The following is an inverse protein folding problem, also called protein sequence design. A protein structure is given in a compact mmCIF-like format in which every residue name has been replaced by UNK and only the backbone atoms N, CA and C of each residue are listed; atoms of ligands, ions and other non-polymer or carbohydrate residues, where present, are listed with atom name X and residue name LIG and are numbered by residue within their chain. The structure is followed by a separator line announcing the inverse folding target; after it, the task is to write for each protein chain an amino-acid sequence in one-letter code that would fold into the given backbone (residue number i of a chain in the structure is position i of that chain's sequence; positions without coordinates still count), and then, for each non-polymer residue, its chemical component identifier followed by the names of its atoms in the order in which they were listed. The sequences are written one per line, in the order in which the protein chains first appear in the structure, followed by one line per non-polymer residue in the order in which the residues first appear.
data_IF_364687831277
#
_entry.id   IF_364687831277
#
_cell.length_a   1.000
_cell.length_b   1.000
_cell.length_c   1.000
_cell.angle_alpha   90.00
_cell.angle_beta   90.00
_cell.angle_gamma   90.00
#
_symmetry.space_group_name_H-M   'P 1'
#
loop_
_entity.id
_entity.type
_entity.pdbx_description
1 polymer ?
#
# COMPACT_ATOMS: atom_id res chain seq x y z
N UNK A 1 2.88 -69.75 -25.50
CA UNK A 1 3.33 -69.90 -24.29
C UNK A 1 4.38 -68.37 -23.86
N UNK A 2 4.42 -67.25 -24.12
CA UNK A 2 5.21 -66.08 -24.15
C UNK A 2 4.97 -65.25 -23.06
N UNK A 3 6.00 -65.71 -21.83
CA UNK A 3 5.94 -65.15 -20.62
C UNK A 3 6.69 -63.39 -21.26
N UNK A 4 5.23 -62.54 -20.67
CA UNK A 4 5.66 -61.35 -20.28
C UNK A 4 5.84 -60.83 -19.40
N UNK A 5 7.47 -60.90 -18.69
CA UNK A 5 7.66 -59.96 -17.63
C UNK A 5 6.53 -58.95 -16.98
N UNK A 6 6.37 -58.56 -15.98
CA UNK A 6 5.62 -57.15 -15.45
C UNK A 6 6.64 -56.52 -15.70
N UNK A 7 6.34 -55.17 -16.11
CA UNK A 7 6.97 -53.99 -16.05
C UNK A 7 6.50 -53.32 -15.09
N UNK A 8 7.76 -53.70 -14.18
CA UNK A 8 7.97 -52.46 -12.74
C UNK A 8 7.39 -51.32 -13.23
N UNK A 9 6.69 -49.98 -13.40
CA UNK A 9 6.29 -49.06 -13.56
C UNK A 9 7.27 -48.69 -12.21
N UNK A 10 8.11 -48.15 -12.26
CA UNK A 10 9.15 -47.11 -10.98
C UNK A 10 8.85 -46.41 -10.73
N UNK A 11 7.56 -46.37 -9.11
CA UNK A 11 6.91 -44.98 -8.41
C UNK A 11 7.98 -44.31 -8.18
N UNK A 12 8.90 -44.58 -8.28
CA UNK A 12 10.39 -43.15 -8.22
C UNK A 12 10.05 -42.11 -9.28
N UNK A 13 10.13 -42.56 -10.35
CA UNK A 13 9.38 -41.53 -11.48
C UNK A 13 8.65 -40.76 -11.62
N UNK A 14 7.28 -40.37 -10.49
CA UNK A 14 6.49 -39.94 -10.19
C UNK A 14 6.67 -38.79 -9.54
N UNK A 15 7.75 -39.42 -8.20
CA UNK A 15 7.94 -38.20 -7.14
C UNK A 15 9.10 -37.20 -7.26
N UNK A 16 9.93 -37.36 -8.54
CA UNK A 16 10.74 -36.51 -9.36
C UNK A 16 10.22 -35.51 -10.19
N UNK A 17 9.19 -35.80 -10.78
CA UNK A 17 8.06 -35.55 -11.31
C UNK A 17 8.01 -33.67 -10.59
N UNK A 18 7.21 -34.73 -9.70
CA UNK A 18 6.66 -33.64 -8.76
C UNK A 18 7.48 -33.02 -7.51
N UNK A 19 8.70 -33.33 -7.13
CA UNK A 19 9.84 -32.50 -6.43
C UNK A 19 10.09 -31.37 -7.28
N UNK A 20 10.29 -31.57 -8.61
CA UNK A 20 10.34 -30.30 -9.64
C UNK A 20 9.27 -29.18 -9.35
N UNK A 21 8.35 -29.90 -9.02
CA UNK A 21 7.21 -28.99 -8.95
C UNK A 21 6.54 -28.16 -7.69
N UNK A 22 8.06 -28.72 -6.78
CA UNK A 22 7.56 -27.77 -5.08
C UNK A 22 9.38 -26.84 -4.82
N UNK A 23 8.99 -26.52 -3.76
CA UNK A 23 9.90 -25.69 -3.35
C UNK A 23 10.21 -26.44 -2.25
N UNK A 24 11.60 -26.29 -1.31
CA UNK A 24 12.05 -27.08 -0.33
C UNK A 24 11.65 -26.93 1.16
N UNK A 25 10.42 -26.27 1.44
CA UNK A 25 9.30 -26.24 2.14
C UNK A 25 7.90 -27.19 1.86
N UNK A 26 8.08 -27.90 0.06
CA UNK A 26 6.97 -28.64 0.19
C UNK A 26 5.23 -28.22 -0.36
N UNK A 27 5.87 -26.89 -0.85
CA UNK A 27 4.66 -26.05 -1.84
C UNK A 27 4.73 -25.25 -3.06
N UNK A 28 3.90 -25.34 -3.64
CA UNK A 28 4.19 -25.37 -5.06
C UNK A 28 5.48 -23.77 -5.22
N UNK A 29 6.51 -24.31 -6.50
CA UNK A 29 7.06 -23.89 -6.52
C UNK A 29 6.92 -21.98 -6.53
N UNK A 30 7.84 -21.30 -6.38
CA UNK A 30 7.70 -19.77 -5.89
C UNK A 30 8.07 -19.82 -7.52
N UNK A 31 8.25 -18.45 -8.41
CA UNK A 31 8.45 -17.91 -9.44
C UNK A 31 8.71 -16.62 -9.92
N UNK A 32 8.57 -15.82 -8.55
CA UNK A 32 8.54 -14.27 -8.46
C UNK A 32 10.15 -14.08 -8.85
N UNK A 33 10.46 -13.04 -9.33
CA UNK A 33 11.89 -12.85 -9.98
C UNK A 33 12.18 -11.10 -9.00
N UNK A 34 13.38 -10.36 -9.24
CA UNK A 34 13.72 -9.13 -8.84
C UNK A 34 12.56 -8.19 -9.35
N UNK A 35 12.22 -8.20 -10.77
CA UNK A 35 11.58 -7.40 -11.40
C UNK A 35 9.94 -7.47 -11.38
N UNK A 36 9.25 -8.86 -10.52
CA UNK A 36 8.05 -8.82 -10.14
C UNK A 36 7.89 -8.57 -8.65
N UNK A 37 8.92 -8.85 -7.65
CA UNK A 37 9.20 -8.45 -6.43
C UNK A 37 9.00 -6.56 -6.29
N UNK A 38 9.74 -5.87 -6.91
CA UNK A 38 9.74 -4.64 -8.01
C UNK A 38 8.61 -3.98 -8.47
N UNK A 39 7.88 -4.93 -9.11
CA UNK A 39 6.65 -4.00 -9.72
C UNK A 39 5.12 -4.21 -8.30
N UNK A 40 5.68 -5.33 -7.40
CA UNK A 40 4.74 -5.55 -6.67
C UNK A 40 4.92 -4.09 -5.03
N UNK A 41 6.34 -3.73 -5.23
CA UNK A 41 6.96 -2.89 -4.02
C UNK A 41 6.25 -1.58 -4.11
N UNK A 42 6.50 -1.33 -5.82
CA UNK A 42 6.18 -0.20 -6.55
C UNK A 42 4.95 -0.20 -6.30
N UNK A 43 3.65 -1.08 -6.62
CA UNK A 43 2.58 -1.16 -6.64
C UNK A 43 1.86 -0.42 -5.34
N UNK A 44 2.52 -1.31 -4.21
CA UNK A 44 2.14 -1.08 -2.99
C UNK A 44 2.55 0.19 -2.45
N UNK A 45 3.59 0.59 -2.25
CA UNK A 45 4.33 1.63 -2.12
C UNK A 45 3.48 3.29 -2.85
N UNK A 46 3.40 3.06 -4.30
CA UNK A 46 2.87 3.98 -5.09
C UNK A 46 1.51 3.91 -5.16
N UNK A 47 0.56 4.06 -3.85
CA UNK A 47 -0.96 4.08 -3.68
C UNK A 47 -1.66 5.30 -3.56
N UNK A 48 -2.09 5.23 -2.72
CA UNK A 48 -2.71 6.79 -2.70
C UNK A 48 -1.93 7.44 -1.87
N UNK A 49 -1.18 7.00 -1.02
CA UNK A 49 -0.26 7.99 0.02
C UNK A 49 0.27 9.36 -0.64
N UNK A 50 0.93 8.93 -1.95
CA UNK A 50 1.16 9.75 -2.94
C UNK A 50 0.37 11.30 -3.24
N UNK A 51 -1.03 10.86 -3.48
CA UNK A 51 -2.27 11.91 -3.58
C UNK A 51 -1.99 13.41 -2.64
N UNK A 52 -1.39 12.79 -1.83
CA UNK A 52 -1.60 13.47 0.11
C UNK A 52 -0.08 14.26 -0.26
N UNK A 53 0.74 13.77 -0.71
CA UNK A 53 2.46 14.44 -0.72
C UNK A 53 2.52 15.90 -0.66
N UNK A 54 1.77 16.77 -2.29
CA UNK A 54 1.73 18.04 -1.95
C UNK A 54 0.91 18.80 -1.23
N UNK A 55 0.11 18.14 0.09
CA UNK A 55 -0.35 18.74 1.06
C UNK A 55 0.74 18.92 1.86
N UNK A 56 0.84 17.23 2.64
CA UNK A 56 1.91 17.58 3.23
C UNK A 56 3.05 18.36 3.30
N UNK A 57 3.29 18.55 2.39
CA UNK A 57 4.98 19.32 1.81
C UNK A 57 4.04 21.11 1.91
N UNK A 58 2.79 21.14 1.78
CA UNK A 58 2.48 22.80 2.12
C UNK A 58 2.16 22.88 3.79
N UNK A 59 2.04 21.51 4.23
CA UNK A 59 1.65 22.20 5.76
C UNK A 59 2.78 22.08 6.47
N UNK A 60 4.35 21.38 6.05
CA UNK A 60 5.57 21.83 6.44
C UNK A 60 6.88 22.47 6.00
N UNK A 61 6.37 22.80 4.79
CA UNK A 61 7.28 24.00 3.92
C UNK A 61 8.09 23.30 3.16
N UNK A 62 8.96 24.21 2.82
CA UNK A 62 9.98 23.19 1.69
C UNK A 62 10.77 23.60 2.25
N UNK A 63 11.71 23.31 3.99
CA UNK A 63 12.27 22.74 4.42
C UNK A 63 11.73 21.49 5.21
N UNK A 64 10.76 21.21 5.93
CA UNK A 64 10.44 20.01 6.77
C UNK A 64 9.96 19.22 5.86
N UNK A 65 8.84 19.29 4.60
CA UNK A 65 8.43 18.15 3.71
C UNK A 65 9.67 17.75 2.90
N UNK A 66 10.32 18.44 2.01
CA UNK A 66 11.73 17.36 1.71
C UNK A 66 12.47 16.51 2.56
N UNK A 67 12.66 17.37 3.73
CA UNK A 67 13.52 16.60 4.72
C UNK A 67 12.69 15.23 4.75
N UNK A 68 12.04 15.58 5.56
CA UNK A 68 10.62 14.31 6.33
C UNK A 68 10.69 13.32 5.32
N UNK A 69 10.60 13.69 4.09
CA UNK A 69 10.08 12.64 3.08
C UNK A 69 11.83 11.58 3.08
N UNK A 70 12.99 12.55 2.87
CA UNK A 70 13.65 11.75 2.49
C UNK A 70 14.48 11.05 3.96
N UNK A 71 14.10 11.49 4.81
CA UNK A 71 14.31 10.69 6.46
C UNK A 71 13.13 9.25 6.70
N UNK A 72 11.89 9.54 6.17
CA UNK A 72 11.20 8.37 6.15
C UNK A 72 11.18 7.39 4.91
N UNK A 73 11.84 7.86 4.16
CA UNK A 73 12.50 6.76 2.56
C UNK A 73 13.61 5.99 2.89
N UNK A 74 14.44 6.33 3.81
CA UNK A 74 15.89 6.56 4.21
C UNK A 74 15.46 5.43 5.60
N UNK A 75 14.98 5.71 6.91
CA UNK A 75 14.22 4.40 7.76
C UNK A 75 13.81 3.43 7.13
N UNK A 76 12.37 3.34 5.98
CA UNK A 76 11.63 3.06 5.75
C UNK A 76 12.64 1.84 4.59
N UNK A 77 13.68 2.17 4.12
CA UNK A 77 14.56 1.35 3.39
C UNK A 77 14.98 0.59 4.51
N UNK A 78 16.07 1.24 5.13
CA UNK A 78 16.51 0.52 6.43
C UNK A 78 15.81 -0.50 7.03
N UNK A 79 14.99 -0.68 7.33
CA UNK A 79 14.02 -1.53 8.03
C UNK A 79 13.46 -2.40 7.43
N UNK A 80 13.17 -2.30 5.95
CA UNK A 80 12.80 -3.35 5.00
C UNK A 80 13.76 -4.19 4.84
N UNK A 81 15.37 -3.53 5.16
CA UNK A 81 16.16 -4.67 4.71
C UNK A 81 16.58 -5.57 6.12
N UNK A 82 15.88 -5.03 7.62
CA UNK A 82 15.85 -5.58 8.36
C UNK A 82 15.04 -6.81 8.57
N UNK A 83 13.73 -6.44 7.90
CA UNK A 83 12.51 -7.68 8.20
C UNK A 83 12.78 -8.50 6.72
N UNK A 84 13.29 -8.08 5.35
CA UNK A 84 13.88 -9.10 4.82
C UNK A 84 14.72 -10.40 5.11
N UNK A 85 15.94 -10.36 6.01
CA UNK A 85 16.74 -10.83 6.60
C UNK A 85 15.69 -11.94 7.80
N UNK A 86 14.39 -11.28 8.31
CA UNK A 86 13.93 -12.23 9.03
C UNK A 86 12.65 -13.27 8.20
N UNK A 87 12.85 -13.41 7.07
CA UNK A 87 12.03 -14.38 6.40
C UNK A 87 11.97 -16.09 6.51
N UNK A 88 13.52 -15.92 6.25
CA UNK A 88 13.74 -17.62 7.12
C UNK A 88 13.88 -17.22 8.68
N UNK A 89 13.61 -18.51 9.58
CA UNK A 89 14.09 -18.23 11.08
C UNK A 89 14.95 -19.35 11.03
N UNK A 90 16.14 -18.84 11.71
CA UNK A 90 16.89 -19.75 11.68
C UNK A 90 17.78 -19.37 11.27
N UNK A 91 18.68 -20.38 10.20
CA UNK A 91 19.55 -20.44 9.30
C UNK A 91 18.75 -19.47 8.11
N UNK A 92 19.72 -18.51 7.29
CA UNK A 92 19.51 -17.96 6.38
C UNK A 92 18.74 -18.32 4.89
N UNK A 93 19.56 -19.34 4.57
CA UNK A 93 19.02 -20.46 3.62
C UNK A 93 18.60 -20.98 3.36
N UNK A 94 18.84 -22.00 4.70
CA UNK A 94 18.07 -23.43 4.91
C UNK A 94 16.77 -22.90 5.99
N UNK A 95 16.68 -22.46 6.58
CA UNK A 95 15.64 -22.16 7.50
C UNK A 95 14.02 -22.20 7.14
N UNK A 96 13.46 -22.21 8.32
CA UNK A 96 11.78 -22.62 7.50
C UNK A 96 11.46 -20.89 6.96
N UNK A 97 10.71 -21.05 6.44
CA UNK A 97 10.24 -19.46 5.52
C UNK A 97 9.10 -19.44 6.22
N UNK A 98 8.91 -18.14 6.48
CA UNK A 98 7.38 -17.77 6.80
C UNK A 98 6.80 -16.90 5.83
N UNK A 99 5.41 -17.62 5.44
CA UNK A 99 4.65 -17.20 4.53
C UNK A 99 4.06 -15.73 4.89
N UNK A 100 4.12 -14.54 6.09
CA UNK A 100 3.19 -14.05 5.93
C UNK A 100 4.35 -13.01 7.47
N UNK A 101 4.13 -12.12 7.58
CA UNK A 101 4.72 -11.17 8.12
C UNK A 101 4.18 -11.31 10.14
N UNK A 102 2.62 -11.44 9.96
CA UNK A 102 2.62 -12.00 11.18
C UNK A 102 3.19 -13.76 11.87
N UNK A 103 3.44 -14.37 10.82
CA UNK A 103 4.08 -15.70 10.72
C UNK A 103 5.35 -15.33 11.28
N UNK A 104 6.76 -14.40 10.67
CA UNK A 104 7.67 -13.71 10.62
C UNK A 104 7.82 -13.56 12.41
N UNK A 105 6.81 -12.56 12.74
CA UNK A 105 6.75 -12.12 14.08
C UNK A 105 6.36 -13.05 14.98
N UNK A 106 5.89 -14.14 14.86
CA UNK A 106 5.14 -15.40 15.59
C UNK A 106 6.34 -16.19 15.90
N UNK A 107 7.26 -16.48 14.60
CA UNK A 107 8.25 -17.28 14.61
C UNK A 107 9.38 -16.63 15.97
N UNK A 108 9.94 -15.21 15.48
CA UNK A 108 10.60 -15.15 15.96
C UNK A 108 10.48 -14.24 17.62
N UNK A 109 9.94 -13.53 17.65
CA UNK A 109 9.32 -12.63 18.68
C UNK A 109 8.33 -13.41 19.93
N UNK A 110 7.14 -14.07 19.35
CA UNK A 110 6.24 -14.94 20.12
C UNK A 110 4.75 -14.23 20.04
N UNK A 111 4.08 -14.84 21.05
CA UNK A 111 2.75 -14.73 20.30
C UNK A 111 1.82 -13.90 20.75
N UNK A 112 2.51 -13.16 22.22
CA UNK A 112 2.20 -11.61 22.19
C UNK A 112 2.37 -10.23 21.06
N UNK A 113 3.70 -10.38 20.26
CA UNK A 113 3.94 -9.84 19.33
C UNK A 113 3.26 -9.67 18.08
N UNK A 114 2.99 -11.33 17.75
CA UNK A 114 2.09 -11.23 16.94
C UNK A 114 0.69 -11.38 16.65
N UNK A 115 -0.09 -11.45 17.59
CA UNK A 115 -0.95 -10.40 18.18
C UNK A 115 -1.16 -8.97 18.25
N UNK A 116 -0.17 -8.37 18.44
CA UNK A 116 -0.24 -7.07 18.16
C UNK A 116 -0.07 -6.59 17.02
N UNK A 117 1.00 -7.78 15.87
CA UNK A 117 1.49 -7.16 14.55
C UNK A 117 -0.23 -7.35 13.86
N UNK A 118 -0.79 -8.46 14.23
CA UNK A 118 -1.96 -8.96 13.16
C UNK A 118 -2.81 -7.95 13.60
N UNK A 119 -3.26 -7.63 14.96
CA UNK A 119 -4.35 -6.20 15.34
C UNK A 119 -4.36 -4.94 14.07
N UNK A 120 -2.65 -4.70 13.82
CA UNK A 120 -2.41 -3.39 13.51
C UNK A 120 -2.10 -3.52 12.02
N UNK A 121 -1.90 -4.64 11.43
CA UNK A 121 -1.62 -5.13 10.11
C UNK A 121 -2.74 -4.96 9.49
N UNK A 122 -3.70 -5.56 9.98
CA UNK A 122 -5.36 -6.02 9.38
C UNK A 122 -5.94 -4.91 9.39
N UNK A 123 -5.68 -4.32 10.62
CA UNK A 123 -6.64 -2.64 10.60
C UNK A 123 -6.08 -1.95 9.38
N UNK A 124 -4.59 -1.26 9.21
CA UNK A 124 -4.50 -0.58 8.26
C UNK A 124 -4.65 -0.94 6.75
N UNK A 125 -4.72 -3.21 6.45
CA UNK A 125 -5.34 -3.61 5.19
C UNK A 125 -6.45 -2.79 4.99
N UNK A 126 -7.61 -3.50 5.53
CA UNK A 126 -8.73 -2.46 5.75
C UNK A 126 -9.38 -1.28 5.87
N UNK A 127 -7.81 -0.49 6.17
CA UNK A 127 -8.22 0.71 6.38
C UNK A 127 -8.01 1.54 4.40
N UNK A 128 -6.58 0.82 4.17
CA UNK A 128 -6.03 1.19 2.90
C UNK A 128 -7.22 0.82 1.84
N UNK A 129 -8.06 -0.46 2.41
CA UNK A 129 -9.13 -0.37 1.10
C UNK A 129 -10.29 0.30 1.20
N UNK A 130 -10.45 1.18 2.47
CA UNK A 130 -10.92 2.43 2.39
C UNK A 130 -10.60 3.52 1.73
N UNK A 131 -9.45 3.53 2.03
CA UNK A 131 -8.65 5.45 1.42
C UNK A 131 -8.73 4.90 -0.03
N UNK A 132 -8.43 3.70 -0.59
CA UNK A 132 -7.97 3.60 -1.85
C UNK A 132 -9.97 3.74 -3.26
N UNK A 133 -10.82 3.46 -1.81
CA UNK A 133 -12.40 3.73 -2.64
C UNK A 133 -12.52 5.22 -2.68
N UNK A 134 -11.97 5.43 -1.58
CA UNK A 134 -12.49 7.11 -1.93
C UNK A 134 -11.28 8.05 -2.72
N UNK A 135 -9.95 7.55 -2.98
CA UNK A 135 -9.12 7.91 -3.65
C UNK A 135 -9.79 7.78 -5.25
N UNK A 136 -9.97 6.66 -5.58
CA UNK A 136 -10.42 6.57 -6.80
C UNK A 136 -11.75 6.87 -7.17
N UNK A 137 -12.65 7.25 -6.18
CA UNK A 137 -13.92 8.07 -6.42
C UNK A 137 -13.52 9.32 -6.57
N UNK A 138 -13.00 10.18 -5.84
CA UNK A 138 -12.05 11.47 -6.04
C UNK A 138 -11.91 11.68 -7.72
N UNK A 139 -10.66 11.15 -8.08
CA UNK A 139 -10.43 10.60 -9.79
C UNK A 139 -11.37 10.67 -10.61
N UNK A 140 -12.69 10.06 -10.36
CA UNK A 140 -13.60 9.54 -11.59
C UNK A 140 -14.40 10.63 -11.76
N UNK A 141 -14.52 11.20 -10.22
CA UNK A 141 -15.37 12.62 -9.74
C UNK A 141 -14.84 13.93 -10.85
N UNK A 142 -13.86 13.82 -10.82
CA UNK A 142 -12.82 14.80 -11.15
C UNK A 142 -12.97 15.24 -12.67
N UNK A 143 -13.17 13.69 -13.32
CA UNK A 143 -13.51 13.68 -14.79
C UNK A 143 -14.83 14.20 -15.22
N UNK A 144 -15.90 13.70 -14.65
CA UNK A 144 -17.49 14.56 -14.73
C UNK A 144 -17.57 15.76 -14.41
N UNK A 145 -16.21 16.63 -13.81
CA UNK A 145 -16.28 17.70 -12.85
C UNK A 145 -15.50 18.93 -14.06
N UNK A 146 -14.72 18.31 -14.77
CA UNK A 146 -13.88 18.70 -15.92
C UNK A 146 -15.14 18.47 -17.15
N UNK A 147 -15.52 17.60 -17.73
CA UNK A 147 -16.54 17.60 -18.59
C UNK A 147 -17.71 18.53 -18.21
N UNK A 148 -18.50 18.68 -17.13
CA UNK A 148 -19.62 19.86 -17.08
C UNK A 148 -18.83 21.23 -16.80
N UNK A 149 -17.64 21.54 -16.05
CA UNK A 149 -16.92 22.81 -16.34
C UNK A 149 -16.52 23.31 -18.15
N UNK A 150 -16.54 22.04 -18.84
CA UNK A 150 -16.32 22.07 -20.61
C UNK A 150 -17.60 22.17 -21.07
N UNK A 151 -18.45 21.93 -21.08
CA UNK A 151 -19.88 22.15 -21.26
C UNK A 151 -20.80 23.20 -21.30
N UNK A 152 -20.21 23.24 -20.29
CA UNK A 152 -21.31 24.72 -19.41
C UNK A 152 -20.23 25.83 -18.84
N UNK A 153 -19.37 25.76 -19.10
CA UNK A 153 -18.51 26.85 -18.73
C UNK A 153 -18.25 26.83 -17.46
N UNK A 154 -17.15 28.05 -16.89
CA UNK A 154 -16.40 27.67 -15.83
C UNK A 154 -17.43 28.70 -14.33
N UNK A 155 -18.24 29.26 -14.48
CA UNK A 155 -19.00 29.76 -14.05
C UNK A 155 -20.17 29.03 -13.41
N UNK A 156 -20.01 27.31 -13.54
CA UNK A 156 -21.48 27.05 -13.16
C UNK A 156 -20.51 25.93 -11.85
N UNK A 157 -20.97 26.17 -10.65
CA UNK A 157 -20.35 25.36 -9.71
C UNK A 157 -20.39 23.68 -9.84
N UNK A 158 -21.01 22.67 -10.67
CA UNK A 158 -20.92 21.81 -11.15
C UNK A 158 -20.63 21.02 -9.92
N UNK A 159 -21.87 20.99 -9.10
CA UNK A 159 -21.49 20.30 -7.41
C UNK A 159 -21.72 18.60 -8.61
N UNK A 160 -20.69 18.00 -7.99
CA UNK A 160 -20.93 16.12 -8.53
C UNK A 160 -21.02 15.54 -7.34
N UNK A 161 -21.83 14.45 -6.86
CA UNK A 161 -21.48 13.32 -5.65
C UNK A 161 -20.25 12.59 -5.93
N UNK A 162 -19.67 12.16 -4.88
CA UNK A 162 -18.82 10.78 -4.66
C UNK A 162 -19.29 9.20 -4.55
N UNK A 163 -21.03 9.56 -4.03
CA UNK A 163 -21.05 8.39 -3.85
C UNK A 163 -20.99 7.45 -4.57
N UNK A 164 -21.65 7.58 -6.27
CA UNK A 164 -22.03 6.97 -7.08
C UNK A 164 -20.69 6.25 -7.67
N UNK A 165 -19.36 7.07 -7.38
CA UNK A 165 -18.02 6.73 -7.69
C UNK A 165 -17.62 5.47 -7.14
N UNK A 166 -17.76 5.96 -5.75
CA UNK A 166 -17.89 5.03 -4.73
C UNK A 166 -18.22 3.65 -5.26
N UNK A 167 -19.79 3.74 -5.50
CA UNK A 167 -20.44 1.96 -5.82
C UNK A 167 -19.42 1.56 -7.37
N UNK A 168 -19.20 2.62 -7.68
CA UNK A 168 -18.80 1.68 -9.45
C UNK A 168 -17.51 1.08 -8.72
N UNK A 169 -16.35 2.13 -7.97
CA UNK A 169 -15.15 1.69 -7.95
C UNK A 169 -15.57 -0.14 -7.43
N UNK A 170 -16.58 -0.08 -6.31
CA UNK A 170 -16.66 -1.09 -5.23
C UNK A 170 -17.04 -2.13 -6.23
N UNK A 171 -18.18 -1.65 -7.16
CA UNK A 171 -18.13 -2.88 -7.88
C UNK A 171 -17.07 -3.47 -9.21
N UNK A 172 -16.55 -2.50 -9.16
CA UNK A 172 -15.07 -3.34 -10.00
C UNK A 172 -14.38 -4.31 -8.69
N UNK A 173 -13.77 -3.77 -7.67
CA UNK A 173 -13.75 -4.76 -6.39
C UNK A 173 -14.16 -5.68 -6.40
N UNK A 174 -15.40 -5.72 -6.34
CA UNK A 174 -16.33 -7.14 -5.68
C UNK A 174 -15.81 -8.21 -7.45
N UNK A 175 -15.65 -7.69 -8.96
CA UNK A 175 -14.78 -8.39 -9.66
C UNK A 175 -13.80 -8.89 -9.36
N UNK A 176 -12.72 -7.94 -9.20
CA UNK A 176 -11.29 -8.18 -9.24
C UNK A 176 -11.00 -9.17 -7.91
N UNK A 177 -11.33 -8.35 -6.79
CA UNK A 177 -11.35 -9.67 -5.47
C UNK A 177 -11.57 -11.02 -6.02
N UNK A 178 -12.37 -11.46 -7.10
CA UNK A 178 -12.38 -12.94 -6.83
C UNK A 178 -11.49 -13.40 -7.59
N UNK A 179 -9.75 -12.79 -7.87
CA UNK A 179 -8.89 -13.38 -8.50
C UNK A 179 -8.24 -14.47 -6.89
N UNK A 180 -8.06 -15.28 -6.85
CA UNK A 180 -7.78 -16.25 -5.79
C UNK A 180 -6.43 -15.67 -4.88
N UNK A 181 -5.61 -15.09 -5.50
CA UNK A 181 -4.23 -15.25 -4.52
C UNK A 181 -3.21 -14.25 -4.97
N UNK A 182 -2.34 -13.32 -4.29
CA UNK A 182 -1.55 -12.75 -4.52
C UNK A 182 -0.36 -13.10 -5.92
N UNK A 183 0.02 -13.97 -6.20
CA UNK A 183 0.59 -14.61 -7.19
C UNK A 183 -0.13 -14.36 -8.59
N UNK A 184 -1.58 -14.86 -9.06
CA UNK A 184 -2.25 -14.72 -9.69
C UNK A 184 -2.69 -13.07 -9.72
N UNK A 185 -2.38 -12.42 -9.03
CA UNK A 185 -2.48 -10.78 -9.33
C UNK A 185 -1.55 -9.92 -10.13
N UNK A 186 -0.19 -10.78 -10.25
CA UNK A 186 1.23 -9.93 -10.91
C UNK A 186 0.83 -9.15 -11.96
N UNK A 187 0.05 -9.58 -13.34
CA UNK A 187 -0.57 -8.39 -14.37
C UNK A 187 -1.05 -7.54 -13.84
N UNK A 188 -1.86 -7.57 -13.31
CA UNK A 188 -2.45 -6.45 -12.41
C UNK A 188 -1.94 -5.71 -11.90
N UNK A 189 -1.05 -6.19 -11.07
CA UNK A 189 0.35 -5.71 -10.00
C UNK A 189 1.10 -4.70 -11.32
N UNK A 190 1.17 -5.29 -12.41
CA UNK A 190 2.25 -4.48 -13.49
C UNK A 190 1.51 -3.17 -14.20
N UNK A 191 0.10 -3.71 -14.75
CA UNK A 191 -0.80 -2.52 -15.25
C UNK A 191 -0.74 -1.74 -13.73
N UNK A 192 -1.20 -1.56 -13.16
CA UNK A 192 -1.06 -0.71 -12.15
C UNK A 192 0.34 -0.08 -11.57
N UNK A 193 1.43 -0.44 -12.00
CA UNK A 193 2.33 0.07 -11.95
C UNK A 193 2.53 1.03 -13.07
N UNK A 194 2.51 0.68 -14.20
CA UNK A 194 2.68 1.55 -15.33
C UNK A 194 1.79 2.79 -15.64
N UNK A 195 0.59 2.08 -15.03
CA UNK A 195 -0.61 3.47 -14.66
C UNK A 195 -0.07 4.43 -13.78
N UNK A 196 0.49 3.79 -12.55
CA UNK A 196 0.89 4.87 -11.63
C UNK A 196 1.87 5.62 -12.18
N UNK A 197 2.91 5.53 -13.01
CA UNK A 197 4.01 6.22 -13.88
C UNK A 197 3.29 7.07 -14.66
N UNK A 198 2.01 6.73 -15.06
CA UNK A 198 1.35 7.60 -16.81
C UNK A 198 0.91 8.74 -15.46
N UNK A 199 0.49 8.81 -14.66
CA UNK A 199 -0.81 9.60 -13.86
C UNK A 199 0.16 10.68 -13.33
N UNK A 200 1.51 10.26 -12.85
CA UNK A 200 2.52 11.11 -12.39
C UNK A 200 3.33 11.76 -13.04
N UNK A 201 4.06 11.09 -14.19
CA UNK A 201 4.32 12.10 -15.54
C UNK A 201 3.88 13.04 -15.63
N UNK A 202 2.29 12.65 -16.21
CA UNK A 202 1.29 14.03 -16.09
C UNK A 202 1.44 14.94 -15.25
N UNK A 203 0.92 14.69 -14.03
CA UNK A 203 1.09 15.13 -12.76
C UNK A 203 2.20 16.41 -12.43
N UNK A 204 3.76 15.39 -12.79
CA UNK A 204 4.72 16.46 -12.70
C UNK A 204 4.81 17.34 -14.19
N UNK A 205 4.38 16.94 -14.68
CA UNK A 205 4.78 17.85 -16.05
C UNK A 205 3.73 19.02 -16.12
N UNK A 206 2.02 18.92 -15.62
CA UNK A 206 1.80 19.95 -15.17
C UNK A 206 2.03 20.50 -14.14
N UNK A 207 2.53 20.27 -13.18
CA UNK A 207 3.43 20.98 -11.86
C UNK A 207 4.14 22.16 -12.58
N UNK A 208 5.33 20.87 -13.61
CA UNK A 208 6.21 22.15 -13.77
C UNK A 208 5.67 23.64 -14.85
N UNK A 209 4.92 22.70 -16.21
CA UNK A 209 4.20 24.02 -16.50
C UNK A 209 3.76 24.99 -15.78
N UNK A 210 2.95 24.55 -14.53
CA UNK A 210 2.04 25.26 -14.01
C UNK A 210 3.29 25.90 -13.41
N UNK A 211 4.37 25.91 -12.93
CA UNK A 211 5.16 26.63 -11.81
C UNK A 211 6.14 27.82 -12.86
N UNK A 212 6.04 27.39 -13.83
CA UNK A 212 7.16 28.32 -15.54
C UNK A 212 5.76 29.50 -15.50
N UNK A 213 4.56 28.88 -15.73
CA UNK A 213 3.47 30.09 -15.98
C UNK A 213 3.49 31.65 -15.03
N UNK A 214 3.29 30.53 -13.24
CA UNK A 214 3.60 31.63 -11.95
C UNK A 214 4.68 32.16 -12.31
N UNK A 215 6.41 31.62 -13.01
CA UNK A 215 6.95 33.00 -12.95
C UNK A 215 7.80 32.21 -12.01
N UNK A 216 7.75 31.54 -11.04
CA UNK A 216 8.82 30.42 -9.87
C UNK A 216 7.99 29.62 -8.98
N UNK A 217 8.27 28.88 -8.23
CA UNK A 217 8.04 28.12 -6.62
C UNK A 217 7.27 29.24 -6.04
N UNK A 218 5.78 28.49 -5.69
CA UNK A 218 4.98 29.10 -4.66
C UNK A 218 5.51 28.83 -3.38
N UNK A 219 4.60 28.90 -2.26
CA UNK A 219 4.58 28.17 -1.16
C UNK A 219 5.98 29.21 -0.49
N UNK A 220 5.43 28.79 1.12
CA UNK A 220 6.33 29.07 2.03
C UNK A 220 7.67 28.23 2.23
N UNK A 221 8.20 29.03 3.24
CA UNK A 221 9.52 27.99 3.77
C UNK A 221 8.89 27.25 4.99
N UNK A 222 8.49 27.67 5.60
CA UNK A 222 7.24 26.87 6.72
C UNK A 222 5.88 26.42 6.43
N UNK A 223 5.91 26.65 5.20
CA UNK A 223 3.97 25.89 4.67
C UNK A 223 2.93 27.12 4.96
N UNK A 224 1.93 26.68 4.95
CA UNK A 224 0.68 27.01 5.48
C UNK A 224 0.83 27.76 6.86
N UNK A 225 0.84 29.45 6.29
CA UNK A 225 0.19 30.47 7.23
C UNK A 225 -0.86 30.91 7.60
N UNK A 226 -1.49 30.71 6.83
CA UNK A 226 -3.29 31.60 7.42
C UNK A 226 -4.07 30.68 8.06
N UNK A 227 -3.36 30.46 9.40
CA UNK A 227 -4.02 29.22 10.41
C UNK A 227 -3.41 29.41 11.53
N UNK A 228 -4.63 29.40 12.63
CA UNK A 228 -3.96 29.32 13.88
C UNK A 228 -2.95 28.90 14.07
N UNK A 229 -1.85 28.91 15.19
CA UNK A 229 -0.74 28.20 15.39
C UNK A 229 -1.02 26.70 16.16
N UNK A 230 -2.54 26.35 16.82
CA UNK A 230 -2.77 25.25 17.08
C UNK A 230 -3.18 24.25 15.92
N UNK A 231 -3.90 25.00 14.65
CA UNK A 231 -4.31 24.16 13.35
C UNK A 231 -3.37 24.04 12.91
N UNK A 232 -1.81 24.86 12.78
CA UNK A 232 -0.98 24.55 12.02
C UNK A 232 -0.17 23.46 13.13
N UNK A 233 -0.21 23.48 14.10
CA UNK A 233 0.50 22.11 15.13
C UNK A 233 -0.15 20.77 14.56
N UNK A 234 -1.43 20.29 14.31
CA UNK A 234 -2.03 19.28 14.28
C UNK A 234 -2.28 19.10 12.69
N UNK A 235 -2.15 19.88 11.52
CA UNK A 235 -1.66 19.87 10.28
C UNK A 235 -0.21 19.39 9.51
N UNK A 236 0.28 19.41 10.94
CA UNK A 236 2.09 19.62 10.55
C UNK A 236 2.00 18.26 11.23
N UNK A 237 1.74 17.68 12.39
CA UNK A 237 1.46 16.64 12.50
C UNK A 237 1.08 15.34 11.75
N UNK A 238 -0.29 15.65 11.60
CA UNK A 238 -0.96 14.81 10.64
C UNK A 238 -0.46 14.55 9.07
N UNK A 239 0.19 15.22 8.93
CA UNK A 239 1.23 15.53 7.25
C UNK A 239 2.39 14.34 7.83
N UNK A 240 3.19 14.01 8.88
CA UNK A 240 4.41 13.17 9.61
C UNK A 240 3.46 11.47 9.19
N UNK A 241 2.40 11.81 9.58
CA UNK A 241 1.05 10.37 9.18
C UNK A 241 1.03 10.05 8.08
N UNK A 242 1.13 11.08 7.13
CA UNK A 242 0.84 10.98 5.49
C UNK A 242 1.74 10.39 4.63
N UNK A 243 3.15 11.43 5.22
CA UNK A 243 4.37 10.58 4.56
C UNK A 243 4.78 9.35 5.27
N UNK A 244 4.40 8.86 6.41
CA UNK A 244 4.21 7.77 6.71
C UNK A 244 3.83 6.84 6.32
N UNK A 245 2.53 7.16 5.47
CA UNK A 245 1.30 6.41 5.02
C UNK A 245 2.12 6.17 3.34
N UNK A 246 2.17 7.13 2.97
CA UNK A 246 3.20 6.93 1.49
C UNK A 246 4.02 6.03 1.88
N UNK A 247 4.94 5.98 2.74
CA UNK A 247 5.82 4.46 2.45
C UNK A 247 5.77 3.31 2.86
N UNK A 248 4.23 3.24 3.58
CA UNK A 248 3.72 1.87 4.46
C UNK A 248 3.87 0.85 3.07
N UNK A 249 4.64 -0.18 2.83
CA UNK A 249 4.61 -1.42 2.78
C UNK A 249 4.96 -2.74 3.56
N UNK A 250 5.48 -2.44 4.55
CA UNK A 250 6.12 -3.29 5.48
C UNK A 250 4.62 -3.79 5.64
N UNK A 251 3.99 -3.81 5.78
CA UNK A 251 2.46 -5.03 6.09
C UNK A 251 2.05 -6.15 5.11
N UNK A 252 2.18 -6.03 3.55
CA UNK A 252 2.44 -6.69 2.73
C UNK A 252 4.15 -7.22 1.88
N UNK A 253 4.96 -6.97 2.68
CA UNK A 253 7.03 -7.32 2.08
C UNK A 253 6.63 -8.46 2.65
N UNK A 254 6.29 -9.66 3.68
CA UNK A 254 6.67 -10.81 3.99
C UNK A 254 5.96 -11.47 3.07
N UNK A 255 5.01 -11.53 2.65
CA UNK A 255 3.71 -11.85 1.72
C UNK A 255 4.55 -11.54 -0.01
N UNK A 256 5.16 -10.17 -0.29
CA UNK A 256 5.72 -10.17 -1.46
C UNK A 256 7.00 -11.30 -1.56
N UNK A 257 7.58 -11.14 -0.35
CA UNK A 257 9.00 -12.16 -0.36
C UNK A 257 8.75 -13.21 -0.38
N UNK A 258 7.72 -14.07 0.15
CA UNK A 258 7.13 -15.34 -0.20
C UNK A 258 6.97 -15.60 -1.46
N UNK A 259 6.89 -14.68 -2.52
CA UNK A 259 6.49 -14.81 -4.02
C UNK A 259 8.04 -15.52 -5.15
N UNK A 260 8.87 -14.67 -4.29
CA UNK A 260 10.34 -14.81 -4.90
C UNK A 260 10.73 -16.19 -4.67
N UNK A 261 11.20 -17.20 -6.07
CA UNK A 261 11.67 -18.14 -6.35
C UNK A 261 13.12 -18.61 -5.23
N UNK A 262 13.43 -19.69 -5.11
CA UNK A 262 14.02 -20.32 -4.31
C UNK A 262 15.46 -20.21 -5.01
N UNK A 263 16.66 -19.69 -3.79
CA UNK A 263 18.11 -19.90 -4.23
C UNK A 263 18.52 -20.76 -5.29
N UNK A 264 19.59 -20.40 -5.83
CA UNK A 264 20.49 -18.94 -5.52
C UNK A 264 19.80 -17.04 -6.38
N UNK A 265 20.08 -16.33 -6.40
CA UNK A 265 20.36 -15.84 -5.27
C UNK A 265 19.30 -15.97 -4.18
N UNK A 266 19.63 -15.20 -2.80
CA UNK A 266 18.38 -15.87 -1.28
C UNK A 266 17.48 -15.03 -1.46
N UNK A 267 16.42 -15.05 -0.87
CA UNK A 267 14.75 -14.38 -1.36
C UNK A 267 15.43 -13.19 -0.60
N UNK A 268 16.04 -13.07 0.45
CA UNK A 268 16.49 -11.64 1.16
C UNK A 268 17.71 -10.86 0.69
N UNK A 269 18.10 -11.56 -0.53
CA UNK A 269 19.43 -10.61 -1.14
C UNK A 269 18.25 -10.22 -1.97
N UNK A 270 17.59 -10.99 -3.12
CA UNK A 270 16.36 -9.97 -3.88
C UNK A 270 15.71 -9.18 -3.13
N UNK A 271 15.18 -9.14 -2.40
CA UNK A 271 14.31 -8.70 -1.78
C UNK A 271 15.23 -7.44 -1.45
N UNK A 272 15.95 -7.03 -0.58
CA UNK A 272 16.81 -5.76 -0.70
C UNK A 272 16.84 -5.14 -1.42
N UNK A 273 17.74 -5.52 -2.97
CA UNK A 273 17.75 -5.37 -4.18
C UNK A 273 16.47 -4.79 -4.55
N UNK A 274 15.30 -5.10 -4.81
CA UNK A 274 14.03 -4.69 -5.07
C UNK A 274 13.38 -3.63 -4.27
N UNK A 275 13.88 -3.85 -3.45
CA UNK A 275 14.00 -2.64 -1.94
C UNK A 275 14.28 -1.47 -2.12
N UNK A 276 15.54 -1.64 -2.64
CA UNK A 276 16.12 -0.60 -2.95
C UNK A 276 16.14 0.16 -3.86
N UNK A 277 15.91 -0.21 -5.64
CA UNK A 277 15.05 -0.11 -6.32
C UNK A 277 13.44 0.67 -6.24
N UNK A 278 13.04 0.39 -5.97
CA UNK A 278 11.42 0.37 -5.60
C UNK A 278 11.41 2.17 -4.60
N UNK A 279 12.09 1.93 -3.45
CA UNK A 279 11.88 3.20 -2.18
C UNK A 279 12.98 4.22 -3.49
N UNK A 280 14.32 4.24 -4.40
CA UNK A 280 14.42 5.06 -4.73
C UNK A 280 13.56 5.55 -5.97
N UNK A 281 13.02 5.08 -6.71
CA UNK A 281 11.79 5.13 -7.65
C UNK A 281 10.99 5.81 -7.14
N UNK A 282 10.21 5.13 -5.59
CA UNK A 282 9.33 5.93 -5.35
C UNK A 282 9.48 7.39 -4.95
N UNK A 283 11.02 7.40 -4.18
CA UNK A 283 10.86 8.65 -3.19
C UNK A 283 11.81 9.69 -4.55
N UNK A 284 11.98 9.60 -5.74
CA UNK A 284 11.58 9.95 -6.81
C UNK A 284 10.32 10.61 -7.63
N UNK A 285 9.70 10.14 -7.41
CA UNK A 285 8.25 10.04 -7.96
C UNK A 285 7.25 10.74 -6.66
N UNK A 286 7.66 10.34 -5.88
CA UNK A 286 7.01 11.46 -4.32
C UNK A 286 7.62 12.64 -4.29
N UNK A 287 9.34 13.25 -4.40
CA UNK A 287 9.55 13.99 -4.71
C UNK A 287 9.26 15.30 -5.85
N UNK A 288 8.94 14.17 -6.84
CA UNK A 288 8.49 15.22 -7.81
C UNK A 288 6.99 15.60 -7.62
N UNK A 289 5.61 14.97 -7.29
CA UNK A 289 4.45 14.71 -7.03
C UNK A 289 3.86 15.80 -5.98
N UNK A 290 5.09 15.90 -4.88
CA UNK A 290 4.83 16.43 -3.74
C UNK A 290 5.71 17.97 -3.62
N UNK A 291 6.82 17.93 -4.53
CA UNK A 291 7.48 19.18 -4.36
C UNK A 291 7.33 20.37 -5.37
N UNK A 292 6.85 19.39 -6.66
CA UNK A 292 6.59 20.31 -7.80
C UNK A 292 4.36 20.48 -7.99
N UNK A 293 3.78 19.46 -7.10
CA UNK A 293 2.81 20.29 -6.75
C UNK A 293 2.59 21.10 -5.41
N UNK A 294 3.63 21.40 -4.52
CA UNK A 294 3.56 22.64 -3.66
C UNK A 294 4.21 23.57 -4.60
N UNK A 295 5.44 23.55 -5.78
CA UNK A 295 5.69 24.74 -6.63
C UNK A 295 4.48 25.21 -7.27
N UNK A 296 3.83 24.13 -7.89
CA UNK A 296 2.55 24.94 -8.36
C UNK A 296 1.51 25.74 -7.47
N UNK A 297 1.20 24.94 -6.42
CA UNK A 297 0.06 25.59 -5.50
C UNK A 297 0.36 26.00 -4.35
N UNK A 298 1.20 25.76 -3.78
CA UNK A 298 2.18 27.12 -2.73
C UNK A 298 1.27 26.22 -1.50
N UNK A 299 0.81 27.19 -0.40
CA UNK A 299 -0.03 27.09 0.33
C UNK A 299 -1.24 26.43 0.27
N UNK A 300 -1.84 26.72 -0.57
CA UNK A 300 -3.17 26.18 -1.22
C UNK A 300 -3.18 24.33 -1.91
N UNK A 301 -2.25 23.92 -1.85
CA UNK A 301 -2.12 22.80 -2.39
C UNK A 301 -3.07 21.02 -1.69
N UNK A 302 -3.91 21.10 -2.83
CA UNK A 302 -5.01 20.18 -2.15
C UNK A 302 -4.81 18.93 -1.51
N UNK A 303 -5.29 18.05 -1.07
CA UNK A 303 -5.06 16.71 -0.64
C UNK A 303 -4.85 15.77 -2.11
N UNK A 304 -5.51 15.92 -2.78
CA UNK A 304 -5.49 15.35 -4.11
C UNK A 304 -4.64 15.91 -4.86
N UNK A 305 -3.20 15.81 -5.07
CA UNK A 305 -2.51 16.18 -6.58
C UNK A 305 -3.63 16.91 -7.68
N UNK A 306 -4.09 15.65 -8.01
CA UNK A 306 -4.86 16.07 -9.42
C UNK A 306 -6.04 17.02 -9.54
N UNK A 307 -6.57 17.28 -8.40
CA UNK A 307 -7.87 17.91 -8.30
C UNK A 307 -7.49 19.70 -7.98
N UNK A 308 -6.00 19.54 -7.90
CA UNK A 308 -5.67 21.59 -8.00
C UNK A 308 -5.51 21.77 -9.59
N UNK A 309 -5.37 20.79 -11.07
CA UNK A 309 -4.98 20.86 -11.60
C UNK A 309 -6.67 20.51 -12.73
N UNK A 310 -7.35 20.57 -12.24
CA UNK A 310 -8.94 20.48 -12.91
C UNK A 310 -9.38 20.91 -13.33
N UNK A 311 -8.45 22.35 -13.98
CA UNK A 311 -9.28 23.50 -14.88
C UNK A 311 -7.62 23.76 -15.91
N UNK A 312 -6.87 22.70 -15.79
CA UNK A 312 -5.74 22.87 -17.09
C UNK A 312 -5.49 22.61 -18.48
N UNK A 313 -5.54 23.33 -19.25
CA UNK A 313 -5.58 22.83 -20.50
C UNK A 313 -4.42 21.80 -21.58
N UNK A 314 -4.17 21.20 -21.76
CA UNK A 314 -5.60 20.65 -22.38
C UNK A 314 -6.06 19.59 -21.37
N UNK A 315 -7.46 19.70 -21.44
CA UNK A 315 -8.18 18.94 -20.27
C UNK A 315 -8.26 17.51 -20.35
N UNK A 316 -7.89 16.93 -21.34
CA UNK A 316 -8.02 15.35 -22.07
C UNK A 316 -6.76 14.58 -21.20
N UNK A 317 -5.51 15.30 -20.94
CA UNK A 317 -4.40 15.20 -20.04
C UNK A 317 -4.54 15.13 -18.74
N UNK A 318 -5.43 15.85 -18.20
CA UNK A 318 -5.95 15.80 -16.47
C UNK A 318 -7.02 14.72 -16.29
N UNK A 319 -8.05 14.42 -17.49
CA UNK A 319 -8.58 13.46 -17.68
C UNK A 319 -8.06 12.01 -17.91
N UNK A 320 -6.99 11.43 -18.53
CA UNK A 320 -6.17 10.74 -18.76
C UNK A 320 -5.74 10.62 -17.46
N UNK A 321 -5.02 10.72 -16.62
CA UNK A 321 -4.27 10.87 -15.53
C UNK A 321 -5.06 10.25 -14.36
N UNK A 322 -6.14 11.35 -14.12
CA UNK A 322 -7.30 10.86 -13.76
C UNK A 322 -7.79 9.13 -13.65
N UNK A 323 -8.42 8.65 -14.62
CA UNK A 323 -8.06 7.90 -15.10
C UNK A 323 -7.47 6.43 -15.00
N UNK A 324 -5.65 6.84 -14.64
CA UNK A 324 -4.64 6.09 -14.83
C UNK A 324 -4.47 5.83 -13.08
N UNK A 325 -5.10 6.61 -12.63
CA UNK A 325 -5.28 6.70 -11.12
C UNK A 325 -6.08 5.65 -10.73
N UNK A 326 -7.67 5.78 -11.60
CA UNK A 326 -8.88 4.11 -10.81
C UNK A 326 -8.41 3.43 -11.47
N UNK A 327 -7.27 2.99 -12.46
CA UNK A 327 -7.06 1.71 -12.97
C UNK A 327 -5.80 1.64 -11.62
N UNK A 328 -5.05 2.44 -11.70
CA UNK A 328 -4.03 1.82 -10.62
C UNK A 328 -4.44 1.38 -9.27
N UNK A 329 -5.57 2.30 -8.74
CA UNK A 329 -6.25 2.38 -7.50
C UNK A 329 -6.63 0.85 -7.21
N UNK A 330 -7.61 0.15 -8.49
CA UNK A 330 -8.13 -1.19 -8.95
C UNK A 330 -6.55 -2.57 -7.97
N UNK A 331 -5.65 -2.67 -8.90
CA UNK A 331 -4.35 -3.24 -9.03
C UNK A 331 -3.94 -2.85 -7.28
N UNK A 332 -3.83 -2.13 -6.60
CA UNK A 332 -3.37 -1.75 -5.28
C UNK A 332 -4.14 -1.85 -4.37
N UNK A 333 -5.61 -2.15 -4.56
CA UNK A 333 -6.58 -2.71 -3.62
C UNK A 333 -6.54 -4.09 -3.71
N UNK A 334 -6.20 -4.69 -5.13
CA UNK A 334 -6.10 -6.07 -4.53
C UNK A 334 -5.10 -6.61 -3.93
N UNK A 335 -3.35 -6.20 -3.82
CA UNK A 335 -2.18 -6.10 -2.95
C UNK A 335 -2.79 -6.14 -1.97
N UNK A 336 -3.01 -4.78 -1.53
CA UNK A 336 -3.70 -4.82 0.07
C UNK A 336 -4.75 -5.79 0.63
N UNK A 337 -5.92 -6.42 -0.38
CA UNK A 337 -6.67 -7.06 0.37
C UNK A 337 -6.49 -8.44 0.23
N UNK A 338 -5.55 -9.00 -0.87
CA UNK A 338 -5.55 -10.48 -0.71
C UNK A 338 -4.80 -11.39 0.78
N UNK A 339 -4.27 -10.31 1.47
CA UNK A 339 -3.46 -10.91 2.91
C UNK A 339 -4.86 -11.66 3.77
N UNK A 340 -5.99 -10.44 3.98
CA UNK A 340 -7.02 -10.38 4.63
C UNK A 340 -7.61 -11.68 3.92
N UNK A 341 -8.24 -11.82 2.35
CA UNK A 341 -9.15 -12.91 2.11
C UNK A 341 -7.98 -14.12 2.10
N UNK A 342 -6.82 -14.20 2.38
CA UNK A 342 -6.20 -15.42 2.59
C UNK A 342 -6.23 -16.02 4.32
N UNK A 343 -6.21 -14.47 4.89
CA UNK A 343 -6.68 -15.52 6.14
C UNK A 343 -7.73 -15.91 6.55
N UNK A 344 -8.86 -15.12 6.26
CA UNK A 344 -10.10 -15.89 6.02
C UNK A 344 -10.36 -17.29 5.71
N UNK A 345 -9.89 -16.89 4.22
CA UNK A 345 -10.22 -18.53 3.53
C UNK A 345 -9.43 -19.62 4.54
N UNK A 346 -8.03 -19.72 4.82
CA UNK A 346 -7.49 -20.84 4.96
C UNK A 346 -7.83 -20.94 6.26
N UNK A 347 -8.52 -19.67 7.32
CA UNK A 347 -9.50 -20.25 8.44
C UNK A 347 -10.22 -21.64 8.09
N UNK A 348 -11.65 -20.46 7.14
CA UNK A 348 -12.73 -21.86 6.93
C UNK A 348 -12.18 -22.89 6.55
N UNK A 349 -11.40 -23.32 5.54
CA UNK A 349 -11.03 -24.25 4.67
C UNK A 349 -10.20 -25.38 6.13
N UNK A 350 -9.57 -24.77 7.02
CA UNK A 350 -9.18 -25.32 7.31
C UNK A 350 -10.41 -26.28 8.74
N UNK A 351 -11.35 -25.37 9.16
CA UNK A 351 -12.74 -25.78 9.95
C UNK A 351 -13.26 -26.09 9.25
N UNK A 352 -13.31 -26.47 8.22
CA UNK A 352 -14.55 -26.98 7.30
C UNK A 352 -14.03 -27.60 6.12
N UNK A 353 -13.54 -28.31 6.32
CA UNK A 353 -12.57 -29.16 5.71
C UNK A 353 -13.28 -30.10 4.10
N UNK A 354 -14.17 -30.34 4.58
CA UNK A 354 -15.37 -31.39 4.28
C UNK A 354 -16.57 -30.60 3.21
N UNK A 355 -16.54 -29.36 2.83
CA UNK A 355 -17.46 -28.34 2.70
C UNK A 355 -17.32 -27.74 1.25
N UNK A 356 -18.34 -28.44 0.19
CA UNK A 356 -18.11 -28.14 -0.80
C UNK A 356 -18.42 -26.87 -1.07
N UNK A 357 -19.16 -25.88 -0.32
CA UNK A 357 -19.56 -24.47 -0.20
C UNK A 357 -18.02 -24.24 0.01
N UNK A 358 -16.98 -23.89 0.57
CA UNK A 358 -15.92 -23.98 1.07
C UNK A 358 -14.69 -24.01 0.43
N UNK A 359 -14.49 -25.17 -0.26
CA UNK A 359 -13.70 -25.84 -1.25
C UNK A 359 -14.16 -25.72 -2.49
N UNK A 360 -15.29 -26.38 -2.64
CA UNK A 360 -15.50 -26.67 -4.24
C UNK A 360 -15.62 -24.87 -4.74
N UNK A 361 -14.17 -25.22 -5.81
CA UNK A 361 -13.50 -24.04 -6.68
C UNK A 361 -14.08 -24.15 -8.40
N UNK A 362 -14.36 -23.29 -8.63
CA UNK A 362 -14.63 -23.19 -10.14
C UNK A 362 -13.35 -22.28 -10.73
N UNK A 363 -12.82 -22.89 -11.58
CA UNK A 363 -11.23 -22.05 -11.72
C UNK A 363 -11.65 -21.61 -13.42
N UNK A 364 -12.06 -20.14 -13.77
CA UNK A 364 -11.73 -19.79 -14.99
C UNK A 364 -11.34 -18.20 -15.00
N UNK A 365 -9.74 -18.73 -15.71
CA UNK A 365 -9.04 -17.61 -15.50
C UNK A 365 -9.28 -16.11 -16.11
N UNK A 366 -8.88 -15.23 -14.85
CA UNK A 366 -7.90 -15.47 -13.99
C UNK A 366 -8.34 -15.27 -12.54
N UNK A 367 -9.77 -16.09 -12.50
CA UNK A 367 -10.63 -16.19 -11.51
C UNK A 367 -10.48 -17.82 -11.02
N UNK A 368 -11.20 -17.40 -9.15
CA UNK A 368 -11.28 -18.98 -8.70
C UNK A 368 -12.03 -19.24 -7.68
N UNK A 369 -13.73 -19.33 -7.96
CA UNK A 369 -14.46 -19.20 -7.71
C UNK A 369 -15.17 -19.82 -6.65
N UNK A 370 -15.20 -20.00 -5.34
CA UNK A 370 -16.22 -20.52 -4.66
C UNK A 370 -17.10 -19.54 -4.14
N UNK A 371 -18.59 -20.59 -3.76
CA UNK A 371 -19.84 -20.21 -2.83
C UNK A 371 -19.40 -19.22 -1.68
N UNK A 372 -18.14 -20.20 -1.30
CA UNK A 372 -18.19 -19.22 -0.10
C UNK A 372 -16.71 -17.66 -0.42
N UNK A 373 -16.25 -17.83 -1.03
CA UNK A 373 -15.03 -16.49 -1.63
C UNK A 373 -15.77 -15.49 -2.28
N UNK A 374 -16.79 -15.66 -3.47
CA UNK A 374 -17.66 -14.56 -3.73
C UNK A 374 -18.22 -14.10 -2.69
N UNK A 375 -19.25 -15.06 -1.91
CA UNK A 375 -19.85 -14.01 -1.08
C UNK A 375 -19.43 -13.37 0.14
N UNK A 376 -17.88 -13.91 0.64
CA UNK A 376 -17.18 -13.24 1.99
C UNK A 376 -16.71 -11.64 1.32
N UNK A 377 -15.47 -12.29 0.09
CA UNK A 377 -14.73 -11.28 -0.44
C UNK A 377 -15.89 -9.85 -0.54
N UNK A 378 -17.30 -10.37 -1.57
CA UNK A 378 -18.32 -9.72 -1.88
C UNK A 378 -18.65 -8.48 -0.31
N UNK A 379 -18.88 -8.99 0.87
CA UNK A 379 -19.28 -8.74 1.81
C UNK A 379 -18.19 -7.77 2.84
N UNK A 380 -17.14 -8.09 2.18
CA UNK A 380 -15.76 -7.31 2.64
C UNK A 380 -15.80 -6.00 1.78
N UNK A 381 -15.92 -6.23 0.60
CA UNK A 381 -15.89 -4.94 -0.47
C UNK A 381 -16.90 -4.04 -0.02
N UNK A 382 -18.22 -4.74 -0.23
CA UNK A 382 -19.24 -3.43 0.72
C UNK A 382 -19.15 -2.86 1.95
N UNK A 383 -18.54 -3.69 2.36
CA UNK A 383 -18.26 -3.01 3.72
C UNK A 383 -17.45 -2.03 4.28
N UNK A 384 -16.27 -2.08 3.05
CA UNK A 384 -15.00 -1.17 3.43
C UNK A 384 -16.03 -0.04 2.24
N UNK A 385 -16.79 0.09 1.40
CA UNK A 385 -17.54 0.81 0.25
C UNK A 385 -18.70 2.07 1.24
N UNK A 386 -19.24 1.39 2.44
CA UNK A 386 -19.92 1.99 3.11
C UNK A 386 -19.23 2.58 3.76
N UNK A 387 -18.23 2.40 4.55
CA UNK A 387 -17.33 3.13 5.42
C UNK A 387 -16.60 3.99 4.82
N UNK A 388 -16.59 3.74 3.46
CA UNK A 388 -16.04 5.05 2.54
C UNK A 388 -17.08 5.71 2.50
N UNK A 389 -18.16 5.55 2.24
CA UNK A 389 -19.03 6.96 2.02
C UNK A 389 -20.29 7.54 3.28
N UNK A 390 -19.68 6.96 4.20
CA UNK A 390 -19.68 7.16 5.60
C UNK A 390 -18.80 8.26 6.29
N UNK A 391 -17.27 8.00 5.73
CA UNK A 391 -16.65 8.84 6.54
C UNK A 391 -15.51 9.14 5.26
N UNK A 392 -15.63 9.90 4.09
CA UNK A 392 -14.76 10.20 2.71
C UNK A 392 -13.67 11.71 3.24
N UNK A 393 -12.88 11.21 4.40
CA UNK A 393 -11.81 12.24 4.48
C UNK A 393 -10.92 11.50 4.14
N UNK A 394 -10.01 11.39 2.81
CA UNK A 394 -8.99 11.05 2.38
C UNK A 394 -7.69 11.74 3.26
N UNK A 395 -7.62 12.63 3.37
CA UNK A 395 -6.29 12.68 4.19
C UNK A 395 -6.10 12.66 5.45
N UNK A 396 -7.32 12.54 6.22
CA UNK A 396 -7.38 12.40 7.61
C UNK A 396 -7.18 11.01 7.90
N UNK A 397 -7.56 9.76 6.77
CA UNK A 397 -7.52 8.90 7.12
C UNK A 397 -6.44 7.87 6.11
N UNK A 398 -5.81 8.15 5.39
CA UNK A 398 -4.15 7.82 5.24
C UNK A 398 -3.38 8.66 6.64
N UNK A 399 -3.52 9.78 6.86
CA UNK A 399 -2.51 10.35 7.80
C UNK A 399 -3.14 9.23 9.27
N UNK A 400 -4.35 8.92 9.57
CA UNK A 400 -4.02 7.59 11.29
C UNK A 400 -3.84 6.83 10.61
N UNK A 401 -3.73 6.16 9.30
CA UNK A 401 -3.45 4.82 8.80
C UNK A 401 -1.55 4.43 9.42
N UNK A 402 -0.85 5.60 8.35
CA UNK A 402 0.30 6.06 8.64
C UNK A 402 0.95 6.41 9.91
N UNK A 403 0.21 7.02 10.80
CA UNK A 403 0.34 7.00 12.15
C UNK A 403 0.89 6.06 13.08
N UNK A 404 -0.38 5.40 12.82
CA UNK A 404 -0.57 3.99 13.92
C UNK A 404 0.01 2.63 13.41
N UNK A 405 0.42 2.76 12.03
CA UNK A 405 0.82 1.72 11.71
C UNK A 405 2.76 1.65 11.57
N UNK A 406 3.12 2.98 11.14
CA UNK A 406 4.06 3.11 11.46
C UNK A 406 5.10 2.53 12.69
N UNK A 407 5.22 3.31 13.56
CA UNK A 407 5.88 2.84 14.55
C UNK A 407 5.91 1.40 14.31
N UNK A 408 4.78 0.48 15.02
CA UNK A 408 4.75 -0.91 15.20
C UNK A 408 5.23 -1.61 14.26
N UNK A 409 4.65 -1.45 12.76
CA UNK A 409 4.89 -2.32 11.81
C UNK A 409 6.18 -2.27 11.06
N UNK A 410 6.66 -0.72 10.55
CA UNK A 410 7.94 -0.76 9.85
C UNK A 410 9.05 -0.54 10.91
N UNK A 411 8.95 -0.02 12.18
CA UNK A 411 10.31 0.20 13.18
C UNK A 411 10.17 -0.91 13.89
N UNK A 412 9.61 -0.49 14.59
CA UNK A 412 9.76 -1.66 16.46
C UNK A 412 9.70 -3.39 15.35
N UNK A 413 8.87 -3.88 14.87
CA UNK A 413 8.83 -5.25 14.79
C UNK A 413 9.96 -5.73 13.73
N UNK A 414 10.41 -5.09 12.59
CA UNK A 414 11.64 -5.21 12.11
C UNK A 414 12.69 -4.91 13.27
N UNK A 415 13.19 -4.39 13.67
CA UNK A 415 14.00 -3.96 14.59
C UNK A 415 14.32 -4.77 15.56
N UNK A 416 13.30 -5.26 16.41
CA UNK A 416 13.01 -6.46 17.27
C UNK A 416 13.42 -7.86 16.69
N UNK A 417 12.53 -7.75 15.52
CA UNK A 417 12.98 -9.54 15.18
C UNK A 417 14.03 -9.66 14.77
N UNK A 418 14.79 -8.63 13.72
CA UNK A 418 16.41 -8.78 13.69
C UNK A 418 17.62 -8.54 15.03
N UNK A 419 16.82 -7.84 16.30
CA UNK A 419 17.86 -8.27 17.05
C UNK A 419 17.83 -9.27 17.58
N UNK A 420 16.78 -10.18 17.98
CA UNK A 420 16.50 -11.28 18.02
C UNK A 420 17.07 -12.36 17.33
N UNK A 421 16.11 -12.80 15.65
CA UNK A 421 17.12 -13.45 15.02
C UNK A 421 18.41 -13.35 14.60
N UNK A 422 19.39 -12.47 14.99
CA UNK A 422 20.75 -12.18 14.78
C UNK A 422 21.39 -12.32 16.07
N UNK A 423 20.92 -12.47 17.18
CA UNK A 423 21.75 -12.25 18.45
C UNK A 423 22.64 -11.03 18.69
N UNK A 424 21.79 -10.13 18.53
CA UNK A 424 22.67 -8.61 18.43
C UNK A 424 23.05 -8.27 19.74
N UNK A 425 23.89 -8.12 20.40
CA UNK A 425 24.70 -8.16 21.04
C UNK A 425 24.07 -7.12 22.24
N UNK A 426 23.39 -6.93 23.11
CA UNK A 426 23.06 -5.91 24.09
C UNK A 426 23.96 -5.24 24.42
N UNK A 427 23.85 -3.78 24.53
CA UNK A 427 24.76 -2.35 24.43
C UNK A 427 25.87 -2.51 23.46
N UNK A 428 25.98 -2.96 21.94
CA UNK A 428 26.63 -3.02 21.46
C UNK A 428 26.09 -1.62 20.60
N UNK A 429 26.79 -0.93 19.57
CA UNK A 429 26.11 0.32 18.79
C UNK A 429 25.04 -0.20 18.42
N UNK A 430 25.31 -0.81 17.42
CA UNK A 430 23.97 -1.53 16.90
C UNK A 430 22.58 -1.52 17.30
N UNK A 431 22.63 -2.62 18.77
CA UNK A 431 21.61 -2.66 19.58
C UNK A 431 21.37 -1.35 20.16
N UNK A 432 22.01 -0.02 20.33
CA UNK A 432 21.48 0.85 20.62
C UNK A 432 21.05 1.68 19.56
N UNK A 433 21.58 1.53 18.56
CA UNK A 433 21.45 2.48 17.38
C UNK A 433 19.29 2.08 17.22
N UNK A 434 19.22 0.67 17.12
CA UNK A 434 18.25 -0.12 16.69
C UNK A 434 17.12 0.45 17.28
N UNK A 435 17.28 0.26 19.02
CA UNK A 435 16.37 1.14 19.80
C UNK A 435 16.19 2.71 20.23
N UNK A 436 17.14 3.38 19.89
CA UNK A 436 17.04 4.96 19.79
C UNK A 436 16.05 4.77 18.19
N UNK A 437 15.97 4.20 17.20
CA UNK A 437 15.38 4.15 15.94
C UNK A 437 13.99 3.90 16.62
N UNK A 438 13.65 2.95 16.99
CA UNK A 438 12.42 2.51 17.56
C UNK A 438 12.01 3.47 18.62
N UNK A 439 12.53 3.90 19.54
CA UNK A 439 11.78 5.00 20.31
C UNK A 439 11.37 6.49 19.61
N UNK A 440 12.60 7.01 19.16
CA UNK A 440 12.15 7.86 17.54
C UNK A 440 11.19 7.93 16.61
N UNK A 441 10.69 6.49 15.93
CA UNK A 441 9.48 6.28 15.89
C UNK A 441 8.23 6.21 16.16
N UNK A 442 8.36 5.57 18.05
CA UNK A 442 7.21 5.81 18.76
C UNK A 442 7.03 7.09 19.15
N UNK A 443 7.68 8.04 19.25
CA UNK A 443 7.41 9.62 19.21
C UNK A 443 6.32 10.48 18.10
N UNK A 444 7.28 9.96 16.88
CA UNK A 444 7.01 10.47 15.35
C UNK A 444 5.02 9.71 15.58
N UNK A 445 5.07 8.56 15.74
CA UNK A 445 3.85 7.97 15.67
C UNK A 445 2.88 8.57 16.75
N UNK A 446 3.10 8.58 18.07
CA UNK A 446 2.31 8.96 18.69
C UNK A 446 1.97 10.80 18.18
N UNK A 447 2.73 11.23 18.12
CA UNK A 447 2.91 12.76 17.48
C UNK A 447 1.75 13.03 16.79
N UNK A 448 2.05 11.89 15.29
CA UNK A 448 1.39 12.31 13.97
C UNK A 448 -0.26 11.46 14.32
N UNK A 449 -0.10 10.78 15.46
CA UNK A 449 -1.73 10.41 15.87
C UNK A 449 -2.52 11.55 16.32
N UNK A 450 -2.00 12.51 17.44
CA UNK A 450 -3.01 13.23 18.13
C UNK A 450 -2.78 14.22 16.70
N UNK A 451 -1.80 14.89 15.52
CA UNK A 451 -2.22 15.07 14.91
C UNK A 451 -3.84 15.11 13.87
N UNK A 452 -3.80 13.85 13.73
CA UNK A 452 -4.91 12.97 12.83
C UNK A 452 -5.97 13.02 13.54
N UNK A 453 -5.85 12.95 14.94
CA UNK A 453 -7.17 12.42 15.74
C UNK A 453 -7.68 14.00 15.48
N UNK A 454 -6.73 14.86 16.18
CA UNK A 454 -7.43 16.07 16.19
C UNK A 454 -8.10 17.15 15.06
N UNK A 455 -7.53 16.98 13.81
CA UNK A 455 -7.64 16.82 12.41
C UNK A 455 -9.38 16.33 12.28
N UNK A 456 -9.30 14.80 12.54
CA UNK A 456 -10.71 14.18 12.19
C UNK A 456 -11.70 14.76 13.00
N UNK A 457 -11.64 14.83 14.39
CA UNK A 457 -12.43 15.36 15.04
C UNK A 457 -13.62 16.59 14.63
N UNK A 458 -12.48 17.82 14.12
CA UNK A 458 -12.77 19.14 13.82
C UNK A 458 -13.19 19.00 12.22
N UNK A 459 -13.13 17.82 11.54
CA UNK A 459 -14.07 17.83 10.15
C UNK A 459 -15.17 16.52 10.26
N UNK A 460 -15.04 15.88 11.47
CA UNK A 460 -16.81 14.80 11.29
C UNK A 460 -17.47 15.94 12.66
N UNK A 461 -17.36 16.67 13.62
CA UNK A 461 -18.17 17.55 14.03
C UNK A 461 -18.82 18.46 12.66
N UNK A 462 -18.31 18.55 11.53
CA UNK A 462 -19.12 19.23 10.63
C UNK A 462 -19.75 18.61 9.54
N UNK A 463 -19.31 17.41 9.16
CA UNK A 463 -19.67 16.52 8.35
C UNK A 463 -21.18 15.96 8.51
N UNK A 464 -22.34 15.77 7.34
CA UNK A 464 -23.66 14.96 8.00
C UNK A 464 -22.92 13.92 6.59
N UNK A 465 -23.12 12.70 7.22
CA UNK A 465 -23.11 11.41 6.11
C UNK A 465 -24.16 10.85 5.22
N UNK A 466 -23.74 10.89 4.29
CA UNK A 466 -25.23 10.95 2.96
C UNK A 466 -25.71 12.07 2.44
N UNK A 467 -25.18 13.14 2.61
CA UNK A 467 -26.00 14.50 2.39
C UNK A 467 -25.57 14.83 0.84
N UNK A 468 -25.09 13.90 0.04
CA UNK A 468 -24.85 14.24 -1.08
C UNK A 468 -24.52 15.17 -2.07
#
# INVERSE_FOLDING_TARGET
MVQIEPLEVSLEAGNQADSALLDDDGRPRRTGTFWTASAHIITAVIGSGVLSLPWATAQLGWVGGPAVMVVFGGVTYFTATLQAECYRTGDEETGARNYTYIGAVRAILGGANAKLCGIIQYANLVGTAVGYTIAASISMQAIKRAGCFHANGHNVPCHISSTPYMLIFGAFEIVFSQIPDFHEIWWLSIVAAVMSFTYSGVGLGLGIAQTVADGGFRGTIAGVTNVTATQKAWRSLQALGNIAFAFAFSNVYTEIQDTIKAPPPSEAKVMKQASLLSIVATSVFYALCGWMGYAAFGNAAPDNLLTGFGFFEPFWLVDAANVAIAVHLIGAYQVYCQPVFAFVERKASRRWPDSGFVNSELRVWPFAISAFRLAWRSVFVCFTTVVAMALPFFGVIVGLLGAISFWPLTVYLPTEMYIAQRGVRRGSALWIGLRALAVAGFVVSAAATTGAVANFVGDFMKFRPFSG
#
